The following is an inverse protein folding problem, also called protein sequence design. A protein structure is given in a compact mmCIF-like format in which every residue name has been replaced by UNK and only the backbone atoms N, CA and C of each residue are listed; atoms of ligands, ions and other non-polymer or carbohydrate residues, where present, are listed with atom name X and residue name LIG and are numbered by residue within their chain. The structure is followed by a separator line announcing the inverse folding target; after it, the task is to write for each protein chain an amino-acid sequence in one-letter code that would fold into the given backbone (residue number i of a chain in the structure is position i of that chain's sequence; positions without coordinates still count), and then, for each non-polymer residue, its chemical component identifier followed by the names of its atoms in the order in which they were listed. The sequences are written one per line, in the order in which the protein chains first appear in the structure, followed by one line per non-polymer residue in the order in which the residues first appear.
data_IF_756816443777
#
_entry.id   IF_756816443777
#
_cell.length_a   1.000
_cell.length_b   1.000
_cell.length_c   1.000
_cell.angle_alpha   90.00
_cell.angle_beta   90.00
_cell.angle_gamma   90.00
#
_symmetry.space_group_name_H-M   'P 1'
#
loop_
_entity.id
_entity.type
_entity.pdbx_description
1 polymer ?
#
# COMPACT_ATOMS: atom_id res chain seq x y z
N UNK A 1 -26.45 12.18 -19.02
CA UNK A 1 -25.32 12.25 -19.25
C UNK A 1 -24.10 11.43 -18.47
N UNK A 2 -22.92 10.73 -18.72
CA UNK A 2 -22.99 9.76 -17.85
C UNK A 2 -21.40 10.27 -17.39
N UNK A 3 -21.54 11.12 -15.71
CA UNK A 3 -20.49 11.84 -15.20
C UNK A 3 -19.35 11.11 -15.43
N UNK A 4 -18.06 11.53 -16.06
CA UNK A 4 -17.09 11.57 -16.76
C UNK A 4 -15.83 11.49 -15.32
N UNK A 5 -15.99 10.70 -14.36
CA UNK A 5 -14.97 10.42 -13.43
C UNK A 5 -13.44 10.73 -14.01
N UNK A 6 -13.16 11.39 -13.90
CA UNK A 6 -11.65 11.44 -13.94
C UNK A 6 -10.88 10.11 -13.56
N UNK A 7 -9.97 9.94 -14.29
CA UNK A 7 -9.14 8.32 -14.44
C UNK A 7 -7.84 8.88 -12.40
N UNK A 8 -8.11 8.05 -11.85
CA UNK A 8 -7.60 7.99 -11.10
C UNK A 8 -6.16 7.54 -10.70
N UNK A 9 -4.49 7.53 -10.50
CA UNK A 9 -4.06 7.52 -10.74
C UNK A 9 -3.76 7.05 -9.40
N UNK A 10 -2.79 6.10 -9.37
CA UNK A 10 -2.35 5.50 -8.04
C UNK A 10 -0.82 5.22 -7.80
N UNK A 11 -0.44 5.72 -6.76
CA UNK A 11 1.33 5.51 -6.88
C UNK A 11 1.56 4.45 -5.28
N UNK A 12 2.31 3.99 -5.51
CA UNK A 12 2.78 3.10 -4.34
C UNK A 12 3.99 3.67 -3.71
N UNK A 13 4.04 4.44 -2.75
CA UNK A 13 5.08 5.23 -2.09
C UNK A 13 6.23 4.19 -1.64
N UNK A 14 5.69 3.83 -0.84
CA UNK A 14 6.43 2.75 0.54
C UNK A 14 6.01 1.70 1.06
N UNK A 15 6.62 0.66 1.80
CA UNK A 15 6.13 0.11 3.09
C UNK A 15 6.41 1.01 4.48
N UNK A 16 5.42 0.89 5.12
CA UNK A 16 5.33 1.55 6.27
C UNK A 16 6.20 0.62 7.44
N UNK A 17 6.27 -0.37 7.56
CA UNK A 17 7.12 -1.34 8.46
C UNK A 17 5.90 -2.40 9.13
N UNK A 18 4.63 -2.02 9.26
CA UNK A 18 3.67 -2.46 9.76
C UNK A 18 3.14 -3.60 8.52
N UNK A 19 3.27 -4.94 9.32
CA UNK A 19 3.30 -6.64 9.06
C UNK A 19 1.89 -7.25 9.31
N UNK A 20 1.85 -7.85 8.85
CA UNK A 20 1.01 -9.07 9.04
C UNK A 20 0.58 -10.31 8.36
N UNK A 21 0.06 -11.84 9.04
CA UNK A 21 0.00 -12.76 8.43
C UNK A 21 -1.41 -12.92 7.65
N UNK A 22 -1.87 -13.51 6.80
CA UNK A 22 -2.88 -13.84 6.61
C UNK A 22 -3.00 -15.52 6.32
N UNK A 23 -4.24 -16.42 6.35
CA UNK A 23 -4.19 -17.38 6.18
C UNK A 23 -4.57 -17.62 4.83
N UNK A 24 -4.12 -17.95 3.55
CA UNK A 24 -4.81 -18.32 2.36
C UNK A 24 -5.47 -19.47 2.39
N UNK A 25 -7.01 -18.94 2.03
CA UNK A 25 -7.97 -20.03 1.89
C UNK A 25 -7.71 -21.46 1.34
N UNK A 26 -7.43 -20.98 0.19
CA UNK A 26 -7.43 -22.73 -0.68
C UNK A 26 -6.07 -23.59 -0.07
N UNK A 27 -4.88 -22.59 0.42
CA UNK A 27 -3.84 -23.79 0.45
C UNK A 27 -3.32 -24.27 2.00
N UNK A 28 -3.98 -23.13 2.74
CA UNK A 28 -3.71 -22.94 4.35
C UNK A 28 -3.00 -22.30 5.18
N UNK A 29 -1.69 -22.20 3.25
CA UNK A 29 -0.61 -21.43 4.12
C UNK A 29 -0.69 -20.13 4.80
N UNK A 30 0.48 -19.60 5.42
CA UNK A 30 0.48 -17.98 6.20
C UNK A 30 1.12 -17.36 4.86
N UNK A 31 0.26 -16.22 4.22
CA UNK A 31 0.82 -15.60 3.70
C UNK A 31 1.36 -13.92 4.28
N UNK A 32 2.60 -13.82 3.97
CA UNK A 32 3.03 -12.35 4.36
C UNK A 32 2.36 -11.42 4.22
N UNK A 33 1.61 -10.40 4.65
CA UNK A 33 1.36 -8.90 4.09
C UNK A 33 2.06 -7.82 4.51
N UNK A 34 2.25 -7.00 3.91
CA UNK A 34 2.80 -6.04 4.27
C UNK A 34 2.02 -4.30 4.39
N UNK A 35 1.80 -3.19 5.11
CA UNK A 35 1.26 -2.00 4.23
C UNK A 35 1.75 -1.18 3.81
N UNK A 36 1.13 -0.74 2.54
CA UNK A 36 1.84 0.75 1.74
C UNK A 36 1.46 1.64 2.08
N UNK A 37 1.72 2.71 1.58
CA UNK A 37 1.26 3.79 1.70
C UNK A 37 1.39 3.75 -0.14
N UNK A 38 -0.30 4.59 -0.28
CA UNK A 38 -0.72 4.34 -1.62
C UNK A 38 -0.89 6.21 -2.00
N UNK A 39 -0.84 6.83 -2.86
CA UNK A 39 -0.80 7.84 -2.42
C UNK A 39 -1.96 7.78 -4.18
N UNK A 40 -3.17 8.40 -3.90
CA UNK A 40 -4.27 8.30 -4.90
C UNK A 40 -4.39 9.67 -5.65
N UNK A 41 -4.09 10.05 -6.36
CA UNK A 41 -4.12 11.34 -7.11
C UNK A 41 -4.85 11.44 -8.05
N UNK A 42 -5.75 12.05 -8.51
CA UNK A 42 -6.93 12.16 -9.69
C UNK A 42 -6.68 13.55 -10.45
N UNK A 43 -6.66 13.54 -11.69
CA UNK A 43 -6.30 14.12 -12.69
C UNK A 43 -7.24 15.26 -12.87
N UNK A 44 -6.37 16.80 -12.15
CA UNK A 44 -7.57 17.76 -12.31
C UNK A 44 -7.82 17.87 -11.41
N UNK A 45 -8.05 17.59 -10.12
CA UNK A 45 -8.20 17.54 -8.75
C UNK A 45 -6.96 17.52 -7.48
N UNK A 46 -6.41 18.27 -7.77
CA UNK A 46 -5.34 18.36 -6.86
C UNK A 46 -5.47 17.92 -5.26
N UNK A 47 -6.72 18.97 -4.68
CA UNK A 47 -6.80 19.40 -3.63
C UNK A 47 -7.76 18.09 -2.36
N UNK A 48 -7.75 16.73 -3.73
CA UNK A 48 -8.32 15.10 -3.36
C UNK A 48 -7.20 14.48 -3.19
N UNK A 49 -5.85 14.71 -3.27
CA UNK A 49 -4.80 13.80 -3.29
C UNK A 49 -4.67 13.43 -1.68
N UNK A 50 -4.94 12.06 -1.90
CA UNK A 50 -4.69 11.27 -0.36
C UNK A 50 -3.55 10.25 -0.08
N UNK A 51 -3.61 10.13 0.97
CA UNK A 51 -2.07 9.05 0.83
C UNK A 51 -2.97 7.90 2.42
N UNK A 52 -3.54 7.12 1.21
CA UNK A 52 -4.21 5.93 2.15
C UNK A 52 -3.17 4.82 2.55
N UNK A 53 -3.27 4.09 3.82
CA UNK A 53 -2.66 2.59 3.98
C UNK A 53 -3.33 1.50 3.22
N UNK A 54 -2.64 0.74 2.12
CA UNK A 54 -2.72 -0.70 1.29
C UNK A 54 -2.31 -1.62 2.24
N UNK A 55 -3.59 -2.86 2.51
CA UNK A 55 -2.58 -4.26 2.92
C UNK A 55 -2.63 -5.22 1.38
N UNK A 56 -1.35 -5.29 1.04
CA UNK A 56 -1.21 -5.85 -0.10
C UNK A 56 -0.08 -7.16 0.26
N UNK A 57 -0.02 -8.28 -0.35
CA UNK A 57 1.17 -9.24 -0.64
C UNK A 57 2.27 -9.37 -0.45
N UNK A 58 3.58 -9.17 0.62
CA UNK A 58 4.61 -9.03 0.69
C UNK A 58 5.26 -9.53 -0.67
N UNK A 59 5.92 -9.15 -1.00
CA UNK A 59 7.51 -9.45 -2.16
C UNK A 59 8.32 -10.14 -1.22
N UNK A 60 9.46 -10.33 -1.87
CA UNK A 60 10.59 -11.62 -1.36
C UNK A 60 11.41 -10.37 -0.82
N UNK A 61 11.70 -9.13 -1.45
CA UNK A 61 12.65 -7.91 -1.16
C UNK A 61 11.85 -7.30 0.05
N UNK A 62 10.55 -7.35 0.35
CA UNK A 62 10.01 -6.32 1.69
C UNK A 62 10.17 -7.60 2.32
N UNK A 63 10.05 -8.55 2.56
CA UNK A 63 9.74 -9.70 3.51
C UNK A 63 11.17 -9.59 4.06
N UNK A 64 12.43 -9.63 3.29
CA UNK A 64 13.80 -9.44 3.97
C UNK A 64 13.74 -7.81 4.60
N UNK A 65 13.19 -6.85 3.85
CA UNK A 65 13.60 -6.03 4.50
C UNK A 65 12.81 -5.32 5.80
N UNK A 66 11.42 -6.31 6.17
CA UNK A 66 10.94 -6.21 7.42
C UNK A 66 11.56 -7.23 8.36
N UNK A 67 12.37 -8.17 8.19
CA UNK A 67 13.25 -8.99 8.79
C UNK A 67 14.54 -7.98 9.41
N UNK A 68 15.27 -7.60 8.50
CA UNK A 68 15.85 -6.61 9.03
C UNK A 68 16.22 -5.12 9.52
N UNK A 69 14.38 -4.42 9.46
CA UNK A 69 14.00 -3.43 9.68
C UNK A 69 14.95 -2.06 8.73
N UNK A 70 14.65 -1.93 8.06
CA UNK A 70 15.19 -1.60 6.76
C UNK A 70 13.97 -0.76 5.50
N UNK A 71 14.41 0.30 5.46
CA UNK A 71 13.65 1.10 4.54
C UNK A 71 12.58 1.23 4.46
N UNK A 72 11.86 1.61 5.46
CA UNK A 72 10.36 1.89 5.69
C UNK A 72 9.95 3.44 5.82
N UNK A 73 8.87 3.77 4.95
CA UNK A 73 8.61 5.49 4.79
C UNK A 73 8.05 5.80 6.29
N UNK A 74 8.09 7.17 6.65
CA UNK A 74 7.24 7.31 8.53
C UNK A 74 6.04 7.83 7.32
N UNK A 75 5.16 7.12 8.14
CA UNK A 75 3.72 8.29 7.74
C UNK A 75 3.44 9.30 8.19
N UNK A 76 4.08 10.17 8.54
CA UNK A 76 4.39 11.27 8.58
C UNK A 76 3.76 12.31 7.73
N UNK A 77 2.47 12.07 7.59
CA UNK A 77 1.66 13.88 7.36
C UNK A 77 0.39 13.07 7.72
N UNK A 78 0.10 13.54 9.52
CA UNK A 78 -1.03 13.69 10.00
C UNK A 78 -1.11 14.97 10.33
#
# INVERSE_FOLDING_TARGET
MPEHIPPLNQTELGITGHFRFRKQMLTSRPVLQVEVLVRKTRLGTHSMDRTDPLWRDATLQEAVQIQYGTGFIDSSES
#
